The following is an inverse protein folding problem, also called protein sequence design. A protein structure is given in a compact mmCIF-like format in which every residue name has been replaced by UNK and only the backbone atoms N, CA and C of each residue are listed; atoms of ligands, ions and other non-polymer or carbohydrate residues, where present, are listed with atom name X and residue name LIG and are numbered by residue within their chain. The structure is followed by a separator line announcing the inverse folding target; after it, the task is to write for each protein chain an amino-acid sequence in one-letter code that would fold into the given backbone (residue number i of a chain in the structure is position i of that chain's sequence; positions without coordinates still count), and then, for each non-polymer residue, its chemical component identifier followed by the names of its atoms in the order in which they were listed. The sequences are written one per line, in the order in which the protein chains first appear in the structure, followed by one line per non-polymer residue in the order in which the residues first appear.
data_IF_214113547362
#
_entry.id   IF_214113547362
#
_cell.length_a   1.000
_cell.length_b   1.000
_cell.length_c   1.000
_cell.angle_alpha   90.00
_cell.angle_beta   90.00
_cell.angle_gamma   90.00
#
_symmetry.space_group_name_H-M   'P 1'
#
loop_
_entity.id
_entity.type
_entity.pdbx_description
1 polymer ?
#
# COMPACT_ATOMS: atom_id res chain seq x y z
N UNK A 1 -11.76 -44.75 5.90
CA UNK A 1 -10.33 -44.23 5.74
C UNK A 1 -9.55 -44.36 6.59
N UNK A 2 -8.86 -44.93 5.75
CA UNK A 2 -7.18 -44.63 6.50
C UNK A 2 -6.35 -43.90 7.05
N UNK A 3 -5.79 -44.07 8.46
CA UNK A 3 -5.02 -42.67 9.18
C UNK A 3 -4.10 -42.64 8.59
N UNK A 4 -3.82 -42.50 7.45
CA UNK A 4 -2.94 -42.08 6.71
C UNK A 4 -3.19 -40.79 5.88
N UNK A 5 -4.69 -41.19 5.37
CA UNK A 5 -5.35 -39.82 5.08
C UNK A 5 -5.58 -38.95 5.53
N UNK A 6 -6.18 -38.76 6.76
CA UNK A 6 -6.64 -37.83 7.90
C UNK A 6 -5.31 -37.14 8.54
N UNK A 7 -4.24 -37.66 8.29
CA UNK A 7 -3.08 -37.01 8.50
C UNK A 7 -2.37 -36.00 7.60
N UNK A 8 -2.64 -36.81 6.45
CA UNK A 8 -2.13 -35.71 4.92
C UNK A 8 -3.29 -34.35 5.17
N UNK A 9 -4.32 -34.80 4.93
CA UNK A 9 -5.35 -33.38 5.46
C UNK A 9 -5.17 -32.91 6.69
N UNK A 10 -4.33 -32.97 7.87
CA UNK A 10 -4.55 -32.02 9.00
C UNK A 10 -3.21 -31.44 8.69
N UNK A 11 -2.09 -32.05 7.96
CA UNK A 11 -0.65 -31.39 7.27
C UNK A 11 -1.48 -30.23 6.38
N UNK A 12 -1.64 -30.84 5.60
CA UNK A 12 -2.29 -29.68 4.47
C UNK A 12 -3.44 -28.70 5.12
N UNK A 13 -4.07 -28.57 6.09
CA UNK A 13 -4.83 -27.91 7.01
C UNK A 13 -4.23 -26.84 7.48
N UNK A 14 -2.91 -27.27 8.34
CA UNK A 14 -1.69 -26.49 8.76
C UNK A 14 -1.06 -25.44 8.29
N UNK A 15 -0.92 -26.53 6.98
CA UNK A 15 -0.21 -25.35 5.72
C UNK A 15 -0.90 -24.08 5.23
N UNK A 16 -1.99 -24.16 4.86
CA UNK A 16 -2.84 -23.48 4.33
C UNK A 16 -3.14 -22.03 5.25
N UNK A 17 -3.15 -22.51 6.79
CA UNK A 17 -3.14 -21.75 8.17
C UNK A 17 -2.10 -20.63 8.19
N UNK A 18 -0.55 -21.34 7.68
CA UNK A 18 0.40 -20.33 7.76
C UNK A 18 0.76 -18.96 6.78
N UNK A 19 0.10 -19.16 5.78
CA UNK A 19 0.13 -18.18 5.12
C UNK A 19 -0.80 -16.56 5.74
N UNK A 20 -2.11 -16.55 6.54
CA UNK A 20 -2.75 -15.94 7.12
C UNK A 20 -1.94 -14.77 8.17
N UNK A 21 -0.97 -15.91 8.88
CA UNK A 21 -0.41 -15.32 10.20
C UNK A 21 0.97 -14.51 9.69
N UNK A 22 1.27 -14.09 8.93
CA UNK A 22 2.41 -13.09 8.29
C UNK A 22 1.50 -11.31 8.22
N UNK A 23 0.03 -11.51 7.71
CA UNK A 23 -0.62 -10.53 7.28
C UNK A 23 -0.82 -9.60 8.72
N UNK A 24 -1.14 -10.93 9.95
CA UNK A 24 -1.71 -10.50 11.09
C UNK A 24 -0.75 -9.81 11.96
N UNK A 25 0.49 -10.02 11.66
CA UNK A 25 1.66 -9.38 12.60
C UNK A 25 1.80 -7.76 13.01
N UNK A 26 1.23 -6.95 12.02
CA UNK A 26 1.38 -5.49 12.07
C UNK A 26 -0.23 -4.78 12.83
N UNK A 27 -1.22 -5.98 12.57
CA UNK A 27 -2.02 -5.27 13.80
C UNK A 27 -2.51 -6.11 14.84
N UNK A 28 -1.76 -5.34 15.99
CA UNK A 28 -2.34 -5.41 16.88
C UNK A 28 -3.35 -5.50 18.11
N UNK A 29 -3.78 -6.08 19.02
CA UNK A 29 -5.11 -5.02 19.74
C UNK A 29 -4.93 -3.97 20.28
N UNK A 30 -4.05 -3.57 20.75
CA UNK A 30 -3.33 -2.49 21.32
C UNK A 30 -3.73 -1.16 20.11
N UNK A 31 -3.28 -1.64 18.86
CA UNK A 31 -3.75 -0.34 17.76
C UNK A 31 -5.07 -0.15 18.07
N UNK A 32 -5.76 -1.20 17.37
CA UNK A 32 -7.35 -0.57 17.33
C UNK A 32 -7.77 -0.52 18.77
N UNK A 33 -7.42 -0.38 19.77
CA UNK A 33 -8.03 0.22 21.15
C UNK A 33 -7.74 1.92 21.03
N UNK A 34 -6.47 2.12 20.95
CA UNK A 34 -5.73 3.66 20.66
C UNK A 34 -6.62 4.25 18.94
N UNK A 35 -6.81 3.44 18.09
CA UNK A 35 -7.66 4.15 16.84
C UNK A 35 -9.67 4.42 17.47
N UNK A 36 -9.73 3.38 17.95
CA UNK A 36 -11.20 3.60 19.17
C UNK A 36 -11.27 4.68 19.82
N UNK A 37 -10.15 4.55 20.79
CA UNK A 37 -10.39 5.61 21.91
C UNK A 37 -9.94 7.24 21.23
N UNK A 38 -9.16 7.35 20.02
CA UNK A 38 -9.34 8.61 19.25
C UNK A 38 -10.56 8.55 18.52
N UNK A 39 -11.03 7.92 17.85
CA UNK A 39 -12.19 8.46 16.83
C UNK A 39 -13.49 8.06 18.12
N UNK A 40 -13.85 7.91 19.39
CA UNK A 40 -14.54 7.93 20.23
C UNK A 40 -14.86 9.54 20.60
N UNK A 41 -13.19 10.40 21.00
CA UNK A 41 -13.23 11.78 21.14
C UNK A 41 -13.38 12.51 19.79
N UNK A 42 -13.26 12.27 18.36
CA UNK A 42 -13.39 13.04 17.50
C UNK A 42 -15.33 13.23 17.07
N UNK A 43 -15.20 14.18 17.16
CA UNK A 43 -16.33 15.19 16.59
C UNK A 43 -16.38 14.55 15.06
N UNK A 44 -17.77 14.96 14.93
CA UNK A 44 -18.16 14.40 13.30
C UNK A 44 -17.18 15.48 12.24
N UNK A 45 -17.80 16.80 12.61
CA UNK A 45 -16.99 17.55 11.58
C UNK A 45 -15.33 17.47 11.65
N UNK A 46 -14.94 16.84 12.61
CA UNK A 46 -13.62 16.39 12.68
C UNK A 46 -13.08 15.03 11.36
N UNK A 47 -14.08 14.35 11.71
CA UNK A 47 -13.85 13.12 10.69
C UNK A 47 -14.10 13.47 9.47
N UNK A 48 -15.05 14.33 9.50
CA UNK A 48 -15.05 15.01 8.04
C UNK A 48 -13.75 15.43 7.56
N UNK A 49 -13.66 16.23 8.11
CA UNK A 49 -12.73 17.56 7.62
C UNK A 49 -11.29 16.39 7.71
N UNK A 50 -10.60 15.11 8.47
CA UNK A 50 -9.91 14.28 8.35
C UNK A 50 -10.18 13.34 6.81
N UNK A 51 -11.36 13.44 6.79
CA UNK A 51 -11.47 12.18 5.21
C UNK A 51 -11.66 13.63 4.22
N UNK A 52 -11.92 14.67 4.01
CA UNK A 52 -12.03 15.86 3.09
C UNK A 52 -10.58 16.22 2.80
N UNK A 53 -9.21 15.88 3.38
CA UNK A 53 -8.10 16.40 3.10
C UNK A 53 -8.00 18.34 3.38
N UNK A 54 -6.93 18.87 3.27
CA UNK A 54 -6.68 19.51 3.36
C UNK A 54 -5.93 20.82 2.08
N UNK A 55 -4.50 20.70 2.15
CA UNK A 55 -3.79 20.94 1.04
C UNK A 55 -2.87 20.23 0.21
N UNK A 56 -3.87 20.37 -1.03
CA UNK A 56 -2.93 19.10 -2.30
C UNK A 56 -3.47 17.25 -1.47
N UNK A 57 -2.54 16.91 -1.33
CA UNK A 57 -2.29 15.48 -1.02
C UNK A 57 -1.99 15.49 0.49
N UNK A 58 -2.78 16.25 1.55
CA UNK A 58 -2.37 15.86 2.99
C UNK A 58 -4.04 15.74 3.79
N UNK A 59 -4.06 15.13 4.18
CA UNK A 59 -5.05 15.35 5.29
C UNK A 59 -4.63 16.07 6.52
N UNK A 60 -6.11 16.56 7.28
CA UNK A 60 -6.11 18.06 7.99
C UNK A 60 -5.79 17.08 9.24
N UNK A 61 -4.61 17.70 9.88
CA UNK A 61 -4.49 17.20 10.97
C UNK A 61 -5.25 16.97 12.47
N UNK A 62 -5.48 16.74 13.17
CA UNK A 62 -6.74 16.74 14.48
C UNK A 62 -5.66 17.53 16.10
N UNK A 63 -5.04 18.54 15.70
CA UNK A 63 -4.10 18.71 16.84
C UNK A 63 -4.47 18.45 18.24
N UNK A 64 -5.33 18.91 18.59
CA UNK A 64 -6.05 18.49 19.85
C UNK A 64 -6.36 16.95 20.34
N UNK A 65 -6.54 16.34 19.34
CA UNK A 65 -6.16 14.85 19.35
C UNK A 65 -4.69 13.92 19.20
N UNK A 66 -3.74 14.89 18.99
CA UNK A 66 -2.14 14.31 18.72
C UNK A 66 -2.25 13.76 17.31
N UNK A 67 -3.80 13.74 16.46
CA UNK A 67 -3.52 13.32 15.43
C UNK A 67 -2.76 14.00 14.47
N UNK A 68 -1.82 13.63 13.82
CA UNK A 68 -0.94 14.10 12.42
C UNK A 68 -1.95 14.12 11.65
N UNK A 69 -0.90 15.38 10.13
CA UNK A 69 -1.73 14.64 9.09
C UNK A 69 -0.96 13.94 8.35
N UNK A 70 -1.40 12.87 7.39
CA UNK A 70 -1.16 12.12 6.48
C UNK A 70 -0.48 12.69 5.35
N UNK A 71 0.76 12.64 5.04
CA UNK A 71 1.19 13.45 3.54
C UNK A 71 1.22 11.85 2.80
N UNK A 72 0.66 12.09 1.86
CA UNK A 72 0.57 11.31 0.25
C UNK A 72 1.11 11.69 -0.89
N UNK A 73 1.89 11.34 -1.66
CA UNK A 73 2.85 11.39 -3.20
C UNK A 73 1.89 10.63 -4.27
N UNK A 74 1.94 11.37 -5.35
CA UNK A 74 2.39 10.44 -6.49
C UNK A 74 3.35 9.74 -6.73
N UNK A 75 3.15 8.55 -7.07
CA UNK A 75 4.44 8.00 -7.81
C UNK A 75 4.75 6.94 -8.10
N UNK A 76 4.05 6.46 -9.09
CA UNK A 76 4.53 4.67 -9.41
C UNK A 76 6.29 4.83 -9.40
N UNK A 77 6.74 5.91 -10.65
CA UNK A 77 7.78 5.81 -11.26
C UNK A 77 8.98 6.86 -10.07
N UNK A 78 8.55 6.79 -9.06
CA UNK A 78 8.87 7.95 -7.83
C UNK A 78 8.63 8.82 -7.02
N UNK A 79 8.73 9.16 -6.13
CA UNK A 79 7.82 10.01 -5.18
C UNK A 79 7.83 10.94 -6.23
N UNK A 80 6.76 11.77 -6.46
CA UNK A 80 6.02 13.27 -6.98
C UNK A 80 5.86 14.28 -6.29
N UNK A 81 5.34 15.28 -6.98
CA UNK A 81 5.00 16.55 -6.44
C UNK A 81 6.10 17.39 -5.74
N UNK A 82 6.77 17.95 -6.78
CA UNK A 82 7.88 19.21 -6.52
C UNK A 82 8.88 18.70 -5.60
N UNK A 83 8.75 17.46 -5.04
CA UNK A 83 9.94 16.59 -4.47
C UNK A 83 11.43 16.79 -5.61
N UNK A 84 12.51 16.97 -4.99
CA UNK A 84 13.38 16.46 -5.55
C UNK A 84 14.08 14.85 -5.35
N UNK A 85 14.00 13.93 -6.84
CA UNK A 85 14.21 12.66 -6.20
C UNK A 85 14.32 11.91 -7.32
N UNK A 86 14.44 10.64 -7.17
CA UNK A 86 14.98 9.53 -8.01
C UNK A 86 13.97 9.11 -9.01
N UNK A 87 14.01 9.19 -10.60
CA UNK A 87 12.96 8.42 -11.38
C UNK A 87 13.18 7.04 -11.39
N UNK A 88 12.35 6.29 -11.30
CA UNK A 88 12.38 4.67 -11.30
C UNK A 88 11.99 4.64 -13.14
N UNK A 89 12.28 3.29 -12.98
CA UNK A 89 11.59 2.98 -14.60
C UNK A 89 10.41 2.54 -14.74
N UNK A 90 9.54 3.07 -15.65
CA UNK A 90 7.98 2.53 -15.84
C UNK A 90 7.86 1.71 -15.18
N UNK A 91 6.19 1.38 -14.28
CA UNK A 91 5.81 -0.42 -14.59
C UNK A 91 5.87 -1.43 -15.67
N UNK A 92 5.80 -0.88 -16.11
CA UNK A 92 5.69 -1.86 -18.25
C UNK A 92 7.16 -2.59 -17.72
N UNK A 93 8.25 -1.88 -17.70
CA UNK A 93 9.55 -1.97 -17.96
C UNK A 93 9.90 -3.02 -16.68
N UNK A 94 9.03 -2.55 -15.40
CA UNK A 94 9.07 -3.47 -14.47
C UNK A 94 8.80 -4.97 -14.78
N UNK A 95 7.31 -5.09 -15.14
CA UNK A 95 6.80 -6.01 -15.45
C UNK A 95 6.90 -7.02 -16.30
N UNK A 96 7.94 -6.23 -17.57
CA UNK A 96 8.60 -7.05 -18.79
C UNK A 96 9.40 -7.85 -18.56
N UNK A 97 9.97 -7.50 -17.02
CA UNK A 97 11.34 -8.31 -16.40
C UNK A 97 11.18 -9.93 -15.90
N UNK A 98 9.52 -9.94 -15.78
CA UNK A 98 8.97 -11.19 -15.08
C UNK A 98 9.54 -11.51 -13.63
N UNK A 99 10.32 -10.77 -12.74
CA UNK A 99 10.96 -10.95 -11.81
C UNK A 99 10.55 -10.29 -10.51
N UNK A 100 10.11 -10.97 -9.65
CA UNK A 100 8.93 -10.68 -8.07
C UNK A 100 10.11 -10.15 -7.19
N UNK A 101 10.92 -10.27 -7.29
CA UNK A 101 12.43 -10.05 -6.32
C UNK A 101 12.91 -8.76 -6.91
N UNK A 102 12.76 -8.60 -7.69
CA UNK A 102 13.20 -7.09 -8.58
C UNK A 102 11.75 -6.22 -7.76
N UNK A 103 10.55 -6.90 -8.15
CA UNK A 103 9.45 -5.87 -7.40
C UNK A 103 9.36 -5.34 -6.59
N UNK A 104 9.72 -6.34 -5.52
CA UNK A 104 10.36 -6.22 -4.46
C UNK A 104 10.93 -5.39 -3.88
N UNK A 105 12.10 -5.28 -4.71
CA UNK A 105 13.33 -4.48 -4.60
C UNK A 105 13.34 -2.59 -4.78
N UNK A 106 12.22 -2.81 -6.16
CA UNK A 106 11.57 -1.70 -6.13
C UNK A 106 10.92 -1.04 -5.75
N UNK A 107 9.92 -1.62 -4.83
CA UNK A 107 8.91 -1.15 -3.99
C UNK A 107 9.82 -1.08 -2.80
N UNK A 108 11.01 -1.87 -2.11
CA UNK A 108 11.22 -1.27 -0.95
C UNK A 108 12.30 -0.05 -1.01
N UNK A 109 13.07 0.16 -1.97
CA UNK A 109 13.78 1.61 -2.82
C UNK A 109 12.55 3.06 -2.74
N UNK A 110 11.79 2.67 -3.28
CA UNK A 110 10.19 3.56 -3.52
C UNK A 110 9.93 4.16 -1.64
N UNK A 111 9.76 2.88 -0.77
CA UNK A 111 9.39 2.96 0.16
C UNK A 111 10.23 4.07 1.02
N UNK A 112 11.92 3.78 0.44
CA UNK A 112 13.17 4.13 1.18
C UNK A 112 12.99 5.72 1.39
N UNK A 113 12.44 6.01 -0.16
CA UNK A 113 12.49 7.53 -0.62
C UNK A 113 11.05 8.32 -0.13
N UNK A 114 10.53 7.86 -0.45
CA UNK A 114 9.35 8.43 0.34
C UNK A 114 9.11 8.32 2.14
N UNK A 115 9.99 7.54 3.38
CA UNK A 115 10.44 7.73 4.24
C UNK A 115 10.94 8.97 4.24
N UNK A 116 12.35 9.09 3.65
CA UNK A 116 13.77 10.43 3.44
C UNK A 116 12.87 10.92 3.16
N UNK A 117 11.51 11.38 2.52
CA UNK A 117 10.89 13.00 2.05
C UNK A 117 9.94 13.21 2.96
N UNK A 118 9.82 11.80 4.01
CA UNK A 118 8.09 12.49 4.89
C UNK A 118 7.10 12.05 4.02
N UNK A 119 7.19 11.36 3.55
CA UNK A 119 5.42 11.28 2.64
C UNK A 119 5.06 9.44 3.38
N UNK A 120 3.75 9.35 3.74
CA UNK A 120 3.35 8.47 4.43
C UNK A 120 2.38 7.81 3.80
N UNK A 121 2.34 7.80 2.40
CA UNK A 121 1.76 7.14 1.31
C UNK A 121 2.05 7.56 0.20
N UNK A 122 2.14 6.42 -0.34
CA UNK A 122 2.25 6.72 -1.78
C UNK A 122 1.69 6.16 -2.96
N UNK A 123 0.60 6.93 -3.87
CA UNK A 123 -0.37 6.62 -4.99
C UNK A 123 0.65 6.06 -5.87
N UNK A 124 0.82 4.59 -5.66
CA UNK A 124 1.15 4.11 -6.68
C UNK A 124 1.43 2.42 -6.03
N UNK A 125 1.68 1.12 -6.62
CA UNK A 125 2.37 0.90 -8.32
C UNK A 125 1.00 1.24 -8.65
N UNK A 126 1.05 1.47 -10.00
CA UNK A 126 -0.16 1.47 -11.06
C UNK A 126 -0.58 -0.01 -11.82
N UNK A 127 -1.89 -0.75 -11.37
CA UNK A 127 -1.77 -1.63 -11.48
C UNK A 127 -3.74 -1.87 -12.57
N UNK A 128 -3.37 -0.30 -12.99
CA UNK A 128 -4.88 -0.83 -14.21
C UNK A 128 -4.07 -1.82 -15.20
N UNK A 129 -5.33 -2.33 -15.61
CA UNK A 129 -5.19 -2.91 -17.03
C UNK A 129 -5.21 -2.12 -18.18
N UNK A 130 -4.58 -2.59 -19.02
CA UNK A 130 -4.04 -2.08 -20.24
C UNK A 130 -4.93 -2.42 -21.55
N UNK A 131 -6.29 -1.92 -21.60
CA UNK A 131 -7.89 -2.03 -22.00
C UNK A 131 -7.68 -1.35 -23.69
N UNK A 132 -7.22 -0.46 -23.47
CA UNK A 132 -7.17 0.86 -24.98
C UNK A 132 -6.20 1.21 -24.96
N UNK A 133 -5.59 0.92 -26.22
CA UNK A 133 -4.08 1.54 -26.34
C UNK A 133 -4.11 3.09 -26.60
N UNK A 134 -5.10 3.95 -26.17
CA UNK A 134 -5.40 5.10 -26.82
C UNK A 134 -5.11 5.70 -25.16
N UNK A 135 -4.79 5.53 -24.17
CA UNK A 135 -4.91 6.19 -22.49
C UNK A 135 -3.57 6.15 -22.83
N UNK A 136 -3.09 7.51 -22.43
CA UNK A 136 -2.45 8.84 -22.09
C UNK A 136 -0.89 8.11 -21.46
N UNK A 137 -1.79 7.52 -20.44
CA UNK A 137 -1.16 6.83 -18.92
C UNK A 137 -0.72 5.14 -18.82
N UNK A 138 -1.21 4.50 -20.26
CA UNK A 138 -0.25 3.28 -20.36
C UNK A 138 0.77 2.70 -19.83
N UNK A 139 1.98 4.34 -20.28
CA UNK A 139 3.35 4.00 -19.96
C UNK A 139 3.60 3.61 -18.57
N UNK A 140 2.75 4.07 -17.27
CA UNK A 140 2.53 4.06 -15.89
C UNK A 140 1.93 1.98 -15.67
N UNK A 141 1.21 1.69 -16.07
CA UNK A 141 0.98 0.32 -15.87
C UNK A 141 1.51 -0.96 -15.75
N UNK A 142 1.52 -1.78 -15.60
CA UNK A 142 2.26 -3.02 -15.52
C UNK A 142 1.90 -4.21 -16.64
N UNK A 143 0.36 -3.96 -16.99
CA UNK A 143 0.59 -4.34 -18.87
C UNK A 143 -1.30 -4.66 -18.95
N UNK A 144 -0.93 -5.84 -19.73
CA UNK A 144 -3.14 -6.23 -20.48
C UNK A 144 -3.24 -6.87 -18.99
N UNK A 145 -2.06 -8.11 -18.68
CA UNK A 145 -2.38 -9.35 -17.81
C UNK A 145 -2.56 -9.28 -16.23
N UNK A 146 -3.91 -9.13 -15.89
CA UNK A 146 -3.96 -8.71 -14.34
C UNK A 146 -2.99 -9.76 -13.22
N UNK A 147 -2.64 -10.49 -13.83
CA UNK A 147 -1.79 -12.01 -13.13
C UNK A 147 -0.18 -10.86 -12.70
N UNK A 148 0.22 -10.11 -13.66
CA UNK A 148 1.12 -9.98 -13.45
C UNK A 148 1.23 -8.75 -12.39
#
# INVERSE_FOLDING_TARGET
MSTKIRKALFISFLLCNGGFAFAQKWYTSDVDKKVDEILNQMTIQEKLDYISGDFQFHTKPIKRLGVPAIRMSDGPQGVGHRIETNAYPCGLALAATWNEKLAYEYGQSLGRDCRARGIHIILGPAVNIHRAPMCGRNFEYMGEDPYL
#
